data_IF_157149544375
#
_entry.id   IF_157149544375
#
_cell.length_a   1.000
_cell.length_b   1.000
_cell.length_c   1.000
_cell.angle_alpha   90.00
_cell.angle_beta   90.00
_cell.angle_gamma   90.00
#
_symmetry.space_group_name_H-M   'P 1'
#
loop_
_entity.id
_entity.type
_entity.pdbx_description
1 polymer ?
#
# COMPACT_ATOMS: atom_id res chain seq x y z
N UNK A 1 -14.11 33.10 7.68
CA UNK A 1 -12.72 32.69 7.37
C UNK A 1 -12.76 31.21 6.69
N UNK A 2 -11.75 31.21 5.90
CA UNK A 2 -11.71 29.83 5.00
C UNK A 2 -11.26 29.02 5.60
N UNK A 3 -12.08 28.13 5.51
CA UNK A 3 -11.83 26.57 5.97
C UNK A 3 -10.72 25.64 5.11
N UNK A 4 -10.30 24.66 5.51
CA UNK A 4 -9.49 23.30 4.67
C UNK A 4 -9.88 22.44 5.23
N UNK A 5 -9.81 21.06 4.51
CA UNK A 5 -10.20 19.98 5.25
C UNK A 5 -9.18 18.83 4.34
N UNK A 6 -8.86 17.79 5.26
CA UNK A 6 -7.45 17.25 4.90
C UNK A 6 -8.44 15.67 4.81
N UNK A 7 -8.07 15.09 3.55
CA UNK A 7 -8.27 12.95 4.20
C UNK A 7 -8.12 12.48 3.08
N UNK A 8 -7.50 11.47 2.91
CA UNK A 8 -6.61 10.84 1.76
C UNK A 8 -7.84 9.57 1.41
N UNK A 9 -7.69 9.59 0.21
CA UNK A 9 -8.08 8.27 -0.22
C UNK A 9 -8.05 7.17 0.50
N UNK A 10 -9.28 6.19 0.42
CA UNK A 10 -9.54 4.88 1.70
C UNK A 10 -9.61 3.77 0.68
N UNK A 11 -8.81 2.94 1.49
CA UNK A 11 -8.90 1.43 0.72
C UNK A 11 -9.38 0.14 1.98
N UNK A 12 -10.20 -0.54 1.74
CA UNK A 12 -10.70 -1.33 2.31
C UNK A 12 -11.40 -2.54 1.51
N UNK A 13 -11.88 -4.00 2.54
CA UNK A 13 -12.48 -5.09 2.18
C UNK A 13 -13.79 -5.45 2.44
N UNK A 14 -14.80 -5.84 1.48
CA UNK A 14 -15.93 -6.04 2.50
C UNK A 14 -15.92 -6.49 4.11
N UNK A 15 -16.45 -6.32 4.35
CA UNK A 15 -16.35 -6.32 5.96
C UNK A 15 -15.31 -5.75 6.75
N UNK A 16 -14.43 -4.95 6.45
CA UNK A 16 -13.34 -4.28 7.01
C UNK A 16 -14.20 -3.19 7.83
N UNK A 17 -13.42 -3.00 8.97
CA UNK A 17 -14.11 -1.51 9.84
C UNK A 17 -12.20 -0.54 9.23
N UNK A 18 -12.82 0.61 8.51
CA UNK A 18 -11.80 1.02 8.18
C UNK A 18 -11.85 2.56 8.93
N UNK A 19 -10.50 3.14 9.16
CA UNK A 19 -10.38 4.47 9.74
C UNK A 19 -10.15 6.11 8.88
N UNK A 20 -11.45 6.77 8.47
CA UNK A 20 -11.34 7.62 7.85
C UNK A 20 -11.02 8.71 8.93
N UNK A 21 -9.68 9.15 8.57
CA UNK A 21 -8.94 10.43 9.19
C UNK A 21 -8.90 12.23 8.53
N UNK A 22 -9.73 12.46 9.22
CA UNK A 22 -10.22 13.94 8.73
C UNK A 22 -8.96 14.71 9.39
N UNK A 23 -8.63 16.15 8.92
CA UNK A 23 -8.01 17.30 9.55
C UNK A 23 -8.70 18.32 9.18
N UNK A 24 -9.12 19.67 10.04
CA UNK A 24 -9.97 20.29 9.32
C UNK A 24 -9.51 21.73 10.00
N UNK A 25 -8.76 22.53 9.46
CA UNK A 25 -8.35 23.80 9.52
C UNK A 25 -8.58 25.15 9.18
N UNK A 26 -8.44 25.96 9.56
CA UNK A 26 -8.25 27.47 8.98
C UNK A 26 -7.04 27.77 7.86
N UNK A 27 -7.14 28.48 7.06
CA UNK A 27 -5.64 29.31 5.80
C UNK A 27 -4.72 29.04 7.01
N UNK A 28 -4.50 29.41 8.63
CA UNK A 28 -3.39 29.69 9.05
C UNK A 28 -2.65 28.20 9.89
N UNK A 29 -3.60 27.32 9.71
CA UNK A 29 -3.19 25.79 10.33
C UNK A 29 -4.08 25.93 11.40
N UNK A 30 -4.69 26.77 12.05
CA UNK A 30 -5.65 26.76 13.25
C UNK A 30 -6.48 25.48 13.45
N UNK A 31 -6.72 24.66 14.13
CA UNK A 31 -7.59 23.42 14.62
C UNK A 31 -8.75 23.40 15.09
N UNK A 32 -8.83 24.45 15.87
CA UNK A 32 -9.98 24.48 17.18
C UNK A 32 -11.14 25.51 16.69
N UNK A 33 -11.54 24.82 15.06
CA UNK A 33 -12.88 25.22 14.68
C UNK A 33 -14.21 24.53 15.01
N UNK A 34 -15.09 25.18 14.81
CA UNK A 34 -16.34 24.67 15.40
C UNK A 34 -17.33 24.52 14.25
N UNK A 35 -18.14 23.76 14.64
CA UNK A 35 -19.47 23.31 13.23
C UNK A 35 -20.29 22.23 13.57
N UNK A 36 -20.83 21.97 12.33
CA UNK A 36 -20.94 20.49 12.05
C UNK A 36 -20.42 19.76 10.75
N UNK A 37 -19.99 18.57 11.15
CA UNK A 37 -19.18 17.67 10.15
C UNK A 37 -20.20 16.29 9.52
N UNK A 38 -19.81 16.26 8.12
CA UNK A 38 -20.80 15.26 8.10
C UNK A 38 -19.80 14.25 7.07
N UNK A 39 -20.45 12.80 6.92
CA UNK A 39 -19.64 12.03 6.41
C UNK A 39 -20.79 10.82 5.08
N UNK A 40 -20.65 11.38 4.11
CA UNK A 40 -21.76 10.52 2.87
C UNK A 40 -20.51 9.93 2.06
N UNK A 41 -21.43 8.55 1.75
CA UNK A 41 -20.76 7.55 1.16
C UNK A 41 -21.99 7.53 -0.23
N UNK A 42 -21.72 7.94 -1.62
CA UNK A 42 -22.16 7.99 -3.00
C UNK A 42 -23.65 9.05 -2.24
N UNK A 43 -23.08 10.16 -2.31
CA UNK A 43 -23.87 11.11 -1.59
C UNK A 43 -25.19 11.02 -0.63
N UNK A 44 -25.26 9.57 0.48
CA UNK A 44 -26.15 9.02 1.18
C UNK A 44 -25.56 9.46 2.62
N UNK A 45 -25.45 10.60 3.00
CA UNK A 45 -25.51 10.72 5.10
C UNK A 45 -24.78 9.44 5.70
N UNK A 46 -23.77 9.01 5.93
CA UNK A 46 -23.26 7.75 6.68
C UNK A 46 -23.69 8.30 8.17
N UNK A 47 -22.69 9.08 8.53
CA UNK A 47 -22.66 9.79 9.93
C UNK A 47 -22.99 11.44 9.70
N UNK A 48 -23.40 11.80 11.02
CA UNK A 48 -22.99 13.37 11.07
C UNK A 48 -23.12 13.84 12.44
N UNK A 49 -22.10 15.04 13.01
CA UNK A 49 -22.03 15.14 14.19
C UNK A 49 -21.67 16.23 14.53
N UNK A 50 -21.77 17.12 16.08
CA UNK A 50 -20.87 17.91 16.14
C UNK A 50 -19.28 17.86 16.00
N UNK A 51 -18.46 19.30 15.46
CA UNK A 51 -16.97 19.17 15.18
C UNK A 51 -16.91 20.43 16.32
N UNK A 52 -15.81 20.11 17.33
CA UNK A 52 -15.09 20.88 18.31
C UNK A 52 -13.46 21.54 18.20
N UNK A 53 -13.26 20.93 16.93
CA UNK A 53 -11.94 20.90 16.68
C UNK A 53 -11.52 19.68 16.81
N UNK A 54 -9.87 20.19 16.35
CA UNK A 54 -8.83 18.97 16.15
C UNK A 54 -9.02 17.59 15.05
N UNK A 55 -8.54 16.73 15.42
CA UNK A 55 -9.12 15.61 14.22
C UNK A 55 -9.78 14.83 14.70
N UNK A 56 -10.34 14.27 13.78
CA UNK A 56 -11.89 13.44 13.68
C UNK A 56 -11.60 12.45 12.58
N UNK A 57 -12.35 11.39 13.62
CA UNK A 57 -11.79 10.10 13.02
C UNK A 57 -13.35 9.29 12.76
N UNK A 58 -13.69 8.77 11.30
CA UNK A 58 -14.60 7.97 11.62
C UNK A 58 -14.37 6.53 11.31
N UNK A 59 -15.14 5.85 12.02
CA UNK A 59 -15.07 3.93 11.64
C UNK A 59 -16.48 3.63 10.28
N UNK A 60 -15.64 3.26 9.61
CA UNK A 60 -17.00 2.69 8.79
C UNK A 60 -16.43 1.10 7.94
N UNK A 61 -17.64 0.87 8.69
CA UNK A 61 -17.43 -1.06 8.43
C UNK A 61 -17.79 -0.99 6.91
N UNK A 62 -17.41 -1.14 5.95
CA UNK A 62 -17.78 -1.44 4.78
C UNK A 62 -18.61 -2.55 4.62
N UNK A 63 -20.05 -2.89 4.37
CA UNK A 63 -20.64 -3.89 4.09
C UNK A 63 -20.44 -4.95 3.26
N UNK A 64 -20.79 -6.67 3.82
CA UNK A 64 -19.98 -7.39 3.04
C UNK A 64 -20.09 -7.46 2.09
N UNK A 65 -21.77 -7.55 1.18
CA UNK A 65 -22.03 -7.37 0.27
C UNK A 65 -21.60 -6.27 -0.52
N UNK A 66 -20.64 -5.02 -0.55
CA UNK A 66 -20.24 -4.43 -1.43
C UNK A 66 -19.58 -4.92 -2.41
N UNK A 67 -19.74 -4.24 -3.89
CA UNK A 67 -19.43 -4.72 -5.03
C UNK A 67 -17.83 -4.33 -5.14
N UNK A 68 -16.91 -4.89 -5.60
CA UNK A 68 -15.40 -4.20 -5.80
C UNK A 68 -15.20 -3.42 -6.72
N UNK A 69 -15.11 -2.16 -6.46
CA UNK A 69 -15.02 -0.97 -7.45
C UNK A 69 -14.49 0.27 -6.11
N UNK A 70 -14.67 1.30 -6.91
CA UNK A 70 -14.93 2.56 -6.61
C UNK A 70 -15.84 3.21 -6.12
N UNK A 71 -16.24 3.81 -4.42
CA UNK A 71 -16.99 4.47 -4.34
C UNK A 71 -16.86 6.12 -4.13
N UNK A 72 -17.17 6.71 -4.18
CA UNK A 72 -17.48 8.41 -3.86
C UNK A 72 -17.63 8.59 -2.61
N UNK A 73 -16.61 9.05 -1.71
CA UNK A 73 -16.96 9.09 0.35
C UNK A 73 -16.48 10.84 -0.28
N UNK A 74 -17.39 11.95 0.79
CA UNK A 74 -17.48 13.20 0.75
C UNK A 74 -17.70 14.00 2.06
N UNK A 75 -16.53 14.48 2.28
CA UNK A 75 -16.28 14.90 4.30
C UNK A 75 -16.94 16.27 3.78
N UNK A 76 -18.09 17.03 4.46
CA UNK A 76 -18.50 18.52 4.73
C UNK A 76 -18.52 19.28 6.29
N UNK A 77 -17.53 19.45 6.18
CA UNK A 77 -17.86 21.16 7.01
C UNK A 77 -18.65 21.88 6.53
N UNK A 78 -19.53 22.37 7.91
CA UNK A 78 -20.76 23.27 7.97
C UNK A 78 -20.33 24.77 7.94
N UNK A 79 -19.30 24.74 8.45
CA UNK A 79 -18.61 26.07 9.02
C UNK A 79 -19.39 26.36 10.30
N UNK A 80 -19.21 27.76 10.74
CA UNK A 80 -20.05 28.76 11.39
C UNK A 80 -20.30 29.91 11.21
N UNK A 81 -20.03 30.66 12.44
CA UNK A 81 -20.26 32.42 12.39
C UNK A 81 -18.72 32.67 12.07
N UNK A 82 -17.99 32.69 12.02
CA UNK A 82 -16.67 33.10 11.73
C UNK A 82 -15.59 32.01 10.73
N UNK A 83 -16.34 30.70 10.46
CA UNK A 83 -15.46 29.81 9.43
C UNK A 83 -16.16 29.36 8.20
N UNK A 84 -16.37 29.94 6.98
CA UNK A 84 -16.87 29.18 6.13
C UNK A 84 -17.08 27.55 5.76
N UNK A 85 -17.83 27.24 5.58
CA UNK A 85 -18.10 25.57 5.25
C UNK A 85 -16.88 25.20 4.04
N UNK A 86 -16.93 24.22 4.13
CA UNK A 86 -16.28 23.52 2.78
C UNK A 86 -16.65 21.83 2.86
N UNK A 87 -16.42 21.32 1.46
CA UNK A 87 -16.24 19.95 1.41
C UNK A 87 -15.34 19.43 0.65
N UNK A 88 -15.12 18.58 0.58
CA UNK A 88 -13.97 17.17 0.05
C UNK A 88 -14.34 15.74 -0.29
N UNK A 89 -13.95 15.92 -1.93
CA UNK A 89 -14.53 14.26 -2.12
C UNK A 89 -13.19 13.56 -2.23
N UNK A 90 -13.23 12.40 -1.73
CA UNK A 90 -11.99 11.20 -2.03
C UNK A 90 -12.77 10.04 -2.48
N UNK A 91 -12.10 9.12 -2.96
CA UNK A 91 -12.51 7.50 -3.00
C UNK A 91 -12.17 6.89 -1.56
N UNK A 92 -13.13 5.93 -2.00
CA UNK A 92 -13.37 4.63 -1.11
C UNK A 92 -12.87 3.20 -2.22
N UNK A 93 -12.21 2.84 -2.46
CA UNK A 93 -11.62 1.57 -3.17
C UNK A 93 -11.93 0.47 -2.55
N UNK A 94 -12.88 -0.15 -2.84
CA UNK A 94 -12.70 -1.88 -2.68
C UNK A 94 -12.46 -2.58 -3.02
N UNK A 95 -11.25 -3.63 -2.58
CA UNK A 95 -11.18 -4.43 -3.57
C UNK A 95 -11.05 -5.98 -2.57
N UNK A 96 -10.63 -7.21 -3.06
CA UNK A 96 -10.96 -8.28 -2.20
C UNK A 96 -9.60 -8.99 -2.88
N UNK A 97 -8.58 -9.69 -1.71
CA UNK A 97 -7.42 -10.51 -1.96
C UNK A 97 -7.80 -11.11 -3.44
N UNK A 98 -6.37 -11.18 -3.77
CA UNK A 98 -6.18 -12.70 -4.56
C UNK A 98 -5.43 -13.65 -3.81
N UNK A 99 -4.94 -13.16 -2.28
CA UNK A 99 -4.73 -14.40 -1.58
C UNK A 99 -4.98 -13.61 -0.13
N UNK A 100 -4.74 -14.89 0.36
CA UNK A 100 -5.09 -14.77 2.17
C UNK A 100 -4.01 -15.75 2.69
N UNK A 101 -3.16 -15.47 3.65
CA UNK A 101 -2.06 -16.36 3.35
C UNK A 101 -1.22 -16.32 5.08
N UNK A 102 -0.34 -16.69 5.19
CA UNK A 102 0.70 -16.38 6.39
C UNK A 102 1.79 -16.10 5.74
N UNK A 103 2.71 -15.12 6.86
CA UNK A 103 4.14 -14.92 6.67
C UNK A 103 4.82 -16.30 6.55
N UNK A 104 4.87 -17.45 7.22
CA UNK A 104 5.50 -18.65 7.10
C UNK A 104 5.33 -18.99 5.63
N UNK A 105 4.44 -19.16 5.45
CA UNK A 105 4.10 -19.46 3.50
C UNK A 105 4.43 -18.65 2.32
N UNK A 106 4.18 -17.47 2.37
CA UNK A 106 4.66 -16.50 1.78
C UNK A 106 6.81 -16.76 1.82
N UNK A 107 7.12 -16.96 2.83
CA UNK A 107 8.60 -17.26 3.13
C UNK A 107 9.07 -18.35 2.18
N UNK A 108 8.28 -19.63 2.65
CA UNK A 108 8.43 -20.82 1.72
C UNK A 108 8.79 -20.49 0.63
N UNK A 109 7.51 -19.50 -0.50
CA UNK A 109 7.77 -18.91 -1.29
C UNK A 109 8.62 -18.82 -2.23
N UNK A 110 9.12 -17.66 -1.48
CA UNK A 110 10.24 -16.76 -1.74
C UNK A 110 12.04 -17.37 -1.59
N UNK A 111 11.90 -18.55 -0.73
CA UNK A 111 12.63 -19.56 -1.20
C UNK A 111 13.05 -20.26 -2.77
N UNK A 112 11.74 -20.47 -2.68
CA UNK A 112 11.84 -21.10 -4.07
C UNK A 112 11.51 -20.06 -5.36
N UNK A 113 11.25 -19.14 -5.42
CA UNK A 113 11.36 -18.09 -6.37
C UNK A 113 12.60 -17.98 -6.65
N UNK A 114 13.49 -17.33 -4.93
CA UNK A 114 14.68 -16.96 -5.84
C UNK A 114 15.74 -18.41 -6.30
N UNK A 115 15.66 -19.55 -5.62
CA UNK A 115 16.10 -20.66 -6.20
C UNK A 115 16.02 -20.58 -7.95
N UNK A 116 14.72 -20.43 -7.81
CA UNK A 116 14.21 -20.64 -9.20
C UNK A 116 15.11 -19.62 -10.59
N UNK A 117 14.99 -18.41 -9.86
CA UNK A 117 15.40 -17.50 -10.47
C UNK A 117 17.29 -17.60 -10.83
N UNK A 118 18.19 -17.80 -9.48
CA UNK A 118 19.41 -18.00 -9.59
C UNK A 118 20.06 -19.26 -10.74
N UNK A 119 18.49 -20.21 -11.13
CA UNK A 119 19.12 -20.88 -11.80
C UNK A 119 18.70 -20.46 -13.31
N UNK A 120 17.34 -20.35 -13.47
CA UNK A 120 16.76 -20.07 -14.65
C UNK A 120 17.52 -18.33 -15.60
N UNK A 121 17.52 -17.49 -14.54
CA UNK A 121 18.22 -16.21 -14.85
C UNK A 121 17.22 -15.17 -15.47
N UNK A 122 15.98 -16.02 -15.10
CA UNK A 122 14.99 -14.75 -15.18
C UNK A 122 13.86 -15.08 -14.42
N UNK A 123 12.92 -13.89 -14.24
CA UNK A 123 11.62 -14.28 -13.05
C UNK A 123 10.61 -14.72 -13.73
N UNK A 124 10.41 -15.90 -13.06
CA UNK A 124 8.75 -17.01 -13.72
C UNK A 124 8.07 -16.23 -13.83
N UNK A 125 6.90 -16.99 -15.03
CA UNK A 125 5.48 -16.45 -15.23
C UNK A 125 4.87 -16.40 -14.59
N UNK A 126 4.73 -17.02 -13.58
CA UNK A 126 3.86 -16.68 -12.26
C UNK A 126 4.61 -17.85 -10.96
N UNK A 127 4.20 -17.32 -9.52
CA UNK A 127 4.74 -18.75 -8.56
C UNK A 127 3.48 -19.23 -7.55
N UNK A 128 3.56 -20.31 -7.28
CA UNK A 128 3.22 -20.72 -6.38
C UNK A 128 3.00 -20.76 -5.28
N UNK A 129 2.25 -20.08 -4.27
CA UNK A 129 1.51 -20.24 -2.71
C UNK A 129 1.05 -20.91 -2.41
N UNK A 130 1.31 -21.69 -1.39
CA UNK A 130 0.07 -22.87 -1.24
C UNK A 130 -0.37 -23.47 -2.75
N UNK A 131 -1.54 -23.68 -2.74
CA UNK A 131 -1.85 -24.24 -4.50
C UNK A 131 -2.25 -22.83 -5.26
N UNK A 132 -2.77 -21.56 -4.72
CA UNK A 132 -2.76 -20.56 -5.72
C UNK A 132 -1.58 -19.87 -6.30
N UNK A 133 -1.51 -19.82 -7.87
CA UNK A 133 -0.90 -19.39 -8.89
C UNK A 133 -0.67 -17.99 -8.83
N UNK A 134 0.12 -17.16 -8.44
CA UNK A 134 -0.14 -15.51 -9.07
C UNK A 134 0.45 -15.11 -9.71
N UNK A 135 0.08 -13.97 -10.75
CA UNK A 135 0.84 -12.99 -11.56
C UNK A 135 2.42 -12.26 -10.48
N UNK A 136 3.45 -12.55 -11.39
CA UNK A 136 4.59 -12.04 -10.40
C UNK A 136 4.07 -10.43 -10.25
N UNK A 137 3.40 -9.68 -10.53
CA UNK A 137 2.59 -8.28 -10.06
C UNK A 137 2.03 -8.97 -8.69
N UNK A 138 1.22 -9.59 -8.81
CA UNK A 138 0.54 -10.04 -7.37
C UNK A 138 1.41 -10.13 -6.41
N UNK A 139 2.58 -11.36 -6.89
CA UNK A 139 3.30 -12.20 -5.90
C UNK A 139 4.35 -10.89 -5.36
N UNK A 140 4.28 -9.59 -6.09
CA UNK A 140 5.07 -8.49 -5.80
C UNK A 140 4.62 -7.30 -4.57
N UNK A 141 3.42 -7.58 -4.80
CA UNK A 141 2.55 -7.31 -3.63
C UNK A 141 2.34 -7.81 -2.20
N UNK A 142 2.09 -9.65 -2.32
CA UNK A 142 2.43 -10.46 -1.57
C UNK A 142 3.89 -9.93 -0.64
N UNK A 143 4.95 -10.11 -1.19
CA UNK A 143 6.04 -9.67 -0.72
C UNK A 143 6.32 -8.33 0.34
N UNK A 144 5.84 -7.55 -0.41
CA UNK A 144 5.73 -6.21 -0.20
C UNK A 144 4.52 -6.17 1.53
N UNK A 145 3.44 -7.05 1.25
CA UNK A 145 2.67 -7.34 2.33
C UNK A 145 3.29 -8.01 3.40
N UNK A 146 4.07 -8.90 3.38
CA UNK A 146 4.77 -9.52 4.31
C UNK A 146 6.11 -8.97 4.99
N UNK A 147 6.67 -8.22 4.17
CA UNK A 147 7.51 -7.35 4.52
C UNK A 147 6.92 -6.10 5.60
N UNK A 148 5.97 -5.45 5.72
CA UNK A 148 5.13 -4.76 6.80
C UNK A 148 4.28 -5.71 7.64
N UNK A 149 3.95 -6.86 7.39
CA UNK A 149 3.12 -7.88 8.58
C UNK A 149 4.38 -8.33 9.42
N UNK A 150 5.83 -8.38 9.11
CA UNK A 150 6.91 -8.89 9.92
C UNK A 150 7.07 -7.49 10.43
N UNK A 151 7.02 -6.18 9.76
CA UNK A 151 7.49 -5.23 10.62
C UNK A 151 6.77 -5.40 11.45
N UNK A 152 5.15 -4.70 11.52
CA UNK A 152 4.38 -4.99 12.74
C UNK A 152 4.00 -6.21 13.33
N UNK A 153 4.89 -7.03 13.59
CA UNK A 153 4.74 -8.12 14.22
C UNK A 153 3.22 -8.67 14.16
N UNK A 154 2.57 -8.96 12.81
CA UNK A 154 1.59 -10.12 12.42
C UNK A 154 2.09 -10.98 11.50
N UNK A 155 1.36 -12.08 11.94
CA UNK A 155 1.56 -13.07 10.65
C UNK A 155 0.57 -13.02 9.35
N UNK A 156 -0.65 -12.71 9.47
CA UNK A 156 -1.45 -12.85 8.73
C UNK A 156 -0.79 -11.71 7.19
N UNK A 157 -1.47 -12.38 6.14
CA UNK A 157 -0.85 -11.56 4.53
C UNK A 157 -1.77 -11.48 3.74
N UNK A 158 -2.59 -10.66 3.30
CA UNK A 158 -3.09 -10.52 1.86
C UNK A 158 -2.53 -10.13 0.92
N UNK A 159 -2.77 -10.51 -0.66
CA UNK A 159 -2.35 -9.80 -1.88
C UNK A 159 -3.62 -9.53 -2.63
N UNK A 160 -3.47 -8.10 -3.24
CA UNK A 160 -4.54 -8.19 -4.19
C UNK A 160 -4.05 -8.06 -5.86
N UNK A 161 -5.16 -7.95 -6.76
CA UNK A 161 -4.95 -7.98 -7.96
C UNK A 161 -4.12 -6.54 -8.78
N UNK A 162 -3.22 -6.21 -9.49
CA UNK A 162 -2.79 -5.53 -10.03
C UNK A 162 -2.10 -5.75 -11.21
N UNK A 163 -2.15 -4.81 -12.46
CA UNK A 163 -1.72 -5.49 -14.12
C UNK A 163 -0.08 -5.22 -13.72
N UNK A 164 0.49 -6.23 -14.58
CA UNK A 164 1.66 -6.03 -14.81
C UNK A 164 2.18 -4.63 -15.77
N UNK A 165 3.42 -4.18 -15.55
CA UNK A 165 3.85 -2.75 -16.01
C UNK A 165 3.80 -2.79 -17.46
N UNK A 166 3.63 -1.87 -18.09
CA UNK A 166 3.86 -2.08 -19.67
C UNK A 166 4.86 -1.54 -20.25
N UNK A 167 5.86 -0.69 -19.47
CA UNK A 167 7.43 -1.16 -19.37
C UNK A 167 7.86 -0.93 -18.18
N UNK A 168 9.11 -1.07 -18.16
CA UNK A 168 10.39 -1.71 -16.96
C UNK A 168 11.41 -1.05 -17.20
N UNK A 169 12.52 -0.29 -16.51
CA UNK A 169 14.18 0.44 -16.94
C UNK A 169 14.62 0.05 -15.42
N UNK A 170 15.83 -0.10 -15.67
CA UNK A 170 16.82 -0.14 -14.68
C UNK A 170 18.04 0.95 -14.45
N UNK A 171 18.49 1.23 -13.95
CA UNK A 171 19.58 2.25 -14.11
C UNK A 171 20.14 2.42 -12.30
N UNK A 172 20.58 1.29 -11.92
CA UNK A 172 20.95 0.75 -10.29
C UNK A 172 22.67 0.70 -10.28
N UNK A 173 22.93 1.36 -9.07
CA UNK A 173 24.30 0.45 -9.09
C UNK A 173 24.47 -0.49 -7.65
N UNK A 174 25.49 -0.91 -7.62
CA UNK A 174 25.27 -2.09 -6.53
C UNK A 174 25.82 -1.48 -5.57
N UNK A 175 25.26 -1.95 -4.62
CA UNK A 175 25.55 -1.33 -3.23
C UNK A 175 24.50 -1.99 -1.70
N UNK A 176 24.45 -1.14 -0.86
CA UNK A 176 23.55 -1.39 0.27
C UNK A 176 22.30 -0.74 0.59
N UNK A 177 21.52 -1.13 0.59
CA UNK A 177 20.02 -0.15 0.80
C UNK A 177 19.70 -0.47 2.60
N UNK A 178 19.94 -0.03 3.18
CA UNK A 178 19.45 0.18 4.98
C UNK A 178 18.35 -0.37 4.95
N UNK A 179 17.95 -0.97 6.07
CA UNK A 179 16.54 -1.01 6.47
C UNK A 179 15.18 -0.48 6.72
N UNK A 180 15.51 1.45 6.96
CA UNK A 180 14.92 2.29 6.94
C UNK A 180 14.20 2.89 5.34
N UNK A 181 15.77 2.45 4.63
CA UNK A 181 15.31 2.86 3.21
C UNK A 181 14.86 1.52 2.39
N UNK A 182 14.77 0.64 2.52
CA UNK A 182 13.83 -0.08 2.03
C UNK A 182 12.26 -0.45 2.20
N UNK A 183 12.37 -0.02 3.69
CA UNK A 183 11.08 0.10 4.26
C UNK A 183 10.11 1.28 3.30
N UNK A 184 11.08 2.37 3.30
CA UNK A 184 10.22 3.66 2.72
C UNK A 184 9.97 3.25 1.40
N UNK A 185 11.07 2.59 0.24
CA UNK A 185 10.60 1.66 -0.61
C UNK A 185 9.00 1.04 -0.70
N UNK A 186 9.29 0.22 0.65
CA UNK A 186 8.07 -0.79 0.28
C UNK A 186 6.98 -0.04 0.50
N UNK A 187 6.43 1.14 0.76
CA UNK A 187 6.23 1.88 1.32
C UNK A 187 5.35 2.74 0.48
N UNK A 188 5.98 3.44 -0.41
CA UNK A 188 6.07 4.32 -1.22
C UNK A 188 5.50 2.65 -2.41
N UNK A 189 5.77 1.80 -3.01
CA UNK A 189 5.51 0.96 -3.66
C UNK A 189 3.99 0.92 -3.72
N UNK A 190 3.70 0.44 -2.52
CA UNK A 190 2.74 -0.29 -2.32
C UNK A 190 1.21 0.89 -2.81
N UNK A 191 1.65 2.32 -2.25
CA UNK A 191 1.13 3.45 -2.60
C UNK A 191 0.56 3.51 -4.22
N UNK A 192 2.10 3.12 -4.63
CA UNK A 192 1.89 3.53 -6.28
C UNK A 192 1.13 2.10 -7.26
N UNK A 193 1.60 1.21 -6.88
CA UNK A 193 0.58 -0.01 -7.33
C UNK A 193 -0.75 0.52 -6.89
N UNK A 194 -1.06 0.66 -5.62
CA UNK A 194 -2.40 0.65 -5.19
C UNK A 194 -3.17 2.05 -6.27
N UNK A 195 -2.43 3.18 -6.54
CA UNK A 195 -2.69 4.34 -7.21
C UNK A 195 -3.20 3.70 -8.90
N UNK A 196 -2.04 3.15 -9.26
CA UNK A 196 -1.72 2.95 -10.92
C UNK A 196 -2.54 1.81 -11.35
N UNK A 197 -3.04 1.15 -10.24
CA UNK A 197 -3.59 -0.28 -10.41
C UNK A 197 -2.73 -1.39 -11.35
N UNK A 198 -1.27 -1.11 -11.14
CA UNK A 198 -0.30 -2.01 -11.98
C UNK A 198 0.92 -1.88 -10.84
N UNK A 199 1.90 -2.95 -11.45
CA UNK A 199 3.33 -2.89 -10.61
C UNK A 199 3.70 -2.04 -11.26
N UNK A 200 5.33 -1.37 -10.08
CA UNK A 200 5.98 -0.60 -10.90
C UNK A 200 6.82 -0.76 -12.11
N UNK A 201 6.81 0.70 -12.93
CA UNK A 201 8.18 0.62 -13.90
C UNK A 201 9.82 0.09 -13.20
N UNK A 202 9.84 1.17 -12.44
CA UNK A 202 11.34 0.82 -11.27
C UNK A 202 10.83 1.73 -10.15
N UNK A 203 11.56 1.75 -8.87
CA UNK A 203 11.78 2.90 -8.06
C UNK A 203 13.17 3.40 -7.91
N UNK A 204 12.90 4.71 -7.34
CA UNK A 204 14.50 5.59 -6.96
C UNK A 204 14.91 5.20 -5.79
N UNK A 205 16.21 5.06 -5.36
CA UNK A 205 16.94 4.90 -4.52
C UNK A 205 18.09 5.28 -4.36
N UNK A 206 18.75 5.49 -3.04
CA UNK A 206 20.33 6.17 -2.93
C UNK A 206 20.93 5.45 -3.83
N UNK A 207 21.05 4.33 -4.74
CA UNK A 207 21.78 3.82 -5.67
C UNK A 207 21.07 4.06 -7.35
N UNK A 208 20.03 4.66 -7.39
CA UNK A 208 19.78 4.75 -8.86
C UNK A 208 18.49 4.07 -8.98
N UNK A 209 17.92 3.98 -9.99
CA UNK A 209 16.40 3.33 -10.65
C UNK A 209 16.25 1.69 -10.74
N UNK A 210 15.97 1.68 -9.32
CA UNK A 210 15.52 -0.40 -9.14
C UNK A 210 14.32 -0.73 -10.05
N UNK A 211 14.99 -1.29 -11.31
CA UNK A 211 13.84 -1.57 -11.88
C UNK A 211 12.88 -2.79 -11.37
N UNK A 212 11.75 -3.09 -12.27
CA UNK A 212 10.57 -4.06 -11.48
C UNK A 212 11.45 -5.42 -11.13
N UNK A 213 12.08 -6.12 -12.31
CA UNK A 213 12.48 -7.51 -11.97
C UNK A 213 13.65 -7.42 -10.56
N UNK A 214 14.39 -6.46 -10.40
CA UNK A 214 15.06 -6.18 -8.99
C UNK A 214 14.22 -6.03 -8.17
N UNK A 215 13.11 -5.24 -8.05
CA UNK A 215 12.56 -5.01 -7.05
C UNK A 215 11.79 -6.32 -6.48
N UNK A 216 11.33 -7.09 -7.38
CA UNK A 216 10.73 -8.39 -6.63
C UNK A 216 11.84 -9.51 -6.33
N UNK A 217 13.19 -9.47 -6.72
CA UNK A 217 14.14 -10.50 -6.63
C UNK A 217 14.73 -9.81 -5.39
N UNK A 218 14.92 -8.36 -4.75
CA UNK A 218 15.24 -7.78 -3.58
C UNK A 218 13.69 -8.16 -2.42
N UNK A 219 12.68 -7.96 -2.67
CA UNK A 219 11.51 -8.38 -1.90
C UNK A 219 11.45 -9.86 -1.60
N UNK A 220 11.71 -10.49 -2.54
CA UNK A 220 11.68 -11.95 -2.49
C UNK A 220 13.09 -12.17 -1.18
N UNK A 221 14.00 -11.81 -1.39
CA UNK A 221 15.40 -12.12 -0.50
C UNK A 221 14.93 -11.47 0.72
N UNK A 222 14.61 -10.28 1.21
CA UNK A 222 14.19 -9.78 2.32
C UNK A 222 13.18 -10.91 3.10
N UNK A 223 12.25 -10.93 2.38
CA UNK A 223 11.33 -12.37 2.87
C UNK A 223 11.81 -13.30 2.92
N UNK A 224 13.01 -13.51 2.61
CA UNK A 224 13.20 -15.45 2.43
C UNK A 224 14.13 -15.65 3.79
N UNK A 225 14.69 -14.24 3.92
CA UNK A 225 16.12 -14.51 4.95
C UNK A 225 15.78 -13.37 6.08
N UNK A 226 14.16 -13.04 6.16
CA UNK A 226 13.79 -12.21 7.71
C UNK A 226 13.48 -13.53 8.21
N UNK A 227 13.41 -13.36 9.28
CA UNK A 227 12.57 -14.05 10.59
C UNK A 227 10.84 -13.90 10.81
N UNK A 228 10.29 -15.03 10.69
CA UNK A 228 8.80 -14.57 10.72
C UNK A 228 8.32 -12.88 12.01
N UNK A 229 9.00 -12.16 12.24
CA UNK A 229 9.13 -11.20 13.22
C UNK A 229 10.28 -10.08 13.43
N UNK A 230 10.93 -10.31 12.90
CA UNK A 230 12.36 -9.43 12.61
C UNK A 230 12.90 -9.30 11.13
N UNK A 231 12.95 -8.67 10.37
CA UNK A 231 13.83 -7.94 9.09
C UNK A 231 15.41 -7.80 9.32
N UNK A 232 15.42 -7.88 7.88
CA UNK A 232 17.45 -7.56 7.96
C UNK A 232 17.60 -6.59 8.04
N UNK A 233 18.94 -5.97 8.80
CA UNK A 233 19.05 -4.96 8.76
C UNK A 233 19.70 -3.88 7.39
N UNK A 234 19.96 -5.22 6.65
CA UNK A 234 20.22 -3.94 5.14
C UNK A 234 20.18 -5.53 4.35
N UNK A 235 20.22 -4.35 2.66
CA UNK A 235 19.91 -5.32 1.62
C UNK A 235 21.42 -5.02 1.25
N UNK A 236 22.29 -6.00 -0.21
CA UNK A 236 23.05 -5.54 -1.21
C UNK A 236 22.35 -5.95 -2.27
N UNK A 237 22.06 -4.58 -2.94
CA UNK A 237 21.46 -4.97 -4.29
C UNK A 237 22.15 -4.57 -5.32
N UNK A 238 22.18 -5.58 -6.43
CA UNK A 238 23.08 -5.59 -7.51
C UNK A 238 22.27 -5.51 -9.11
N UNK A 239 22.49 -4.78 -9.92
CA UNK A 239 22.17 -4.68 -11.27
C UNK A 239 21.22 -6.06 -11.63
N UNK A 240 20.29 -5.99 -12.25
CA UNK A 240 19.80 -7.31 -12.39
C UNK A 240 20.41 -7.83 -13.43
N UNK A 241 21.15 -7.36 -14.29
CA UNK A 241 21.89 -7.73 -15.45
C UNK A 241 22.95 -8.69 -14.99
N UNK A 242 23.54 -8.45 -13.99
CA UNK A 242 24.78 -9.11 -13.26
C UNK A 242 24.01 -10.29 -12.15
N UNK A 243 22.34 -10.75 -12.13
CA UNK A 243 21.96 -11.94 -11.65
C UNK A 243 21.85 -12.71 -12.68
N UNK A 244 21.48 -11.97 -14.23
CA UNK A 244 21.54 -12.72 -15.36
C UNK A 244 22.41 -13.36 -16.11
N UNK A 245 23.58 -12.65 -16.07
CA UNK A 245 24.59 -12.59 -17.14
C UNK A 245 26.03 -12.14 -15.64
N UNK A 246 25.97 -13.69 -14.64
CA UNK A 246 26.98 -13.78 -13.87
C UNK A 246 28.47 -13.88 -13.68
#
# INVERSE_FOLDING_TARGET
>A
MESKIFVDDQRGQPGETIQIKTKITDVNEKTNLSGKIVFKLNDVTVESRKFNGGNVVFDYTIPSNFSCKDYEIKIIYGGNSEYDPEDIVRILTVRKPVIETTVQKTQESAVRTIQWINVNKMLPASVLVEDKELSITNYLDLLLSTITSINEAKTDVSAFGYNSPEFFSEEIKEGELSKKEYLELVDKLRDDMFRDEKGPAFIETSLGKLGYMSIIYNMALIVANSSSNSLLSAINVVPWVNITNP
#
